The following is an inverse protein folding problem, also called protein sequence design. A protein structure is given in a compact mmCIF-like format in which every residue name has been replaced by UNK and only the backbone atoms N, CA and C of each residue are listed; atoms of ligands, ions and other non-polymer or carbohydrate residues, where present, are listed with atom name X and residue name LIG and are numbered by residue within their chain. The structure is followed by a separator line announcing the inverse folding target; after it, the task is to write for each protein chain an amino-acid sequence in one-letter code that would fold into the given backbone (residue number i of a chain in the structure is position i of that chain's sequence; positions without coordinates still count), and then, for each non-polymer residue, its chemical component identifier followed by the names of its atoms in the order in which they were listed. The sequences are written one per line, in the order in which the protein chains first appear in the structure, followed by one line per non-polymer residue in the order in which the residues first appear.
data_IF_217922807231
#
_entry.id   IF_217922807231
#
_cell.length_a   1.000
_cell.length_b   1.000
_cell.length_c   1.000
_cell.angle_alpha   90.00
_cell.angle_beta   90.00
_cell.angle_gamma   90.00
#
_symmetry.space_group_name_H-M   'P 1'
#
loop_
_entity.id
_entity.type
_entity.pdbx_description
1 polymer ?
#
# COMPACT_ATOMS: atom_id res chain seq x y z
N UNK A 1 49.37 41.03 -3.93
CA UNK A 1 49.42 39.73 -3.86
C UNK A 1 48.28 39.18 -2.71
N UNK A 2 47.44 39.71 -1.39
CA UNK A 2 46.72 39.23 -1.02
C UNK A 2 45.12 39.00 -1.15
N UNK A 3 45.10 40.26 -2.15
CA UNK A 3 43.59 40.61 -2.23
C UNK A 3 42.96 39.37 -3.61
N UNK A 4 43.98 38.87 -4.44
CA UNK A 4 43.68 37.70 -5.28
C UNK A 4 43.46 36.59 -4.56
N UNK A 5 44.41 36.08 -3.83
CA UNK A 5 43.90 35.19 -3.22
C UNK A 5 42.83 35.19 -1.82
N UNK A 6 41.99 36.06 -1.45
CA UNK A 6 40.83 36.16 -0.62
C UNK A 6 39.78 35.82 -2.06
N UNK A 7 39.73 36.45 -3.15
CA UNK A 7 38.66 35.99 -3.95
C UNK A 7 39.06 34.91 -4.65
N UNK A 8 39.93 34.35 -4.73
CA UNK A 8 39.73 32.97 -5.37
C UNK A 8 38.78 31.92 -4.33
N UNK A 9 39.35 32.15 -2.97
CA UNK A 9 39.08 31.11 -1.86
C UNK A 9 37.40 31.50 -1.98
N UNK A 10 37.13 33.00 -1.76
CA UNK A 10 35.31 32.84 -2.04
C UNK A 10 34.74 32.16 -3.39
N UNK A 11 35.32 32.30 -4.18
CA UNK A 11 34.99 32.10 -5.76
C UNK A 11 34.83 30.29 -5.48
N UNK A 12 36.21 29.69 -4.93
CA UNK A 12 35.95 28.20 -4.61
C UNK A 12 34.76 27.86 -3.57
N UNK A 13 34.87 28.49 -2.42
CA UNK A 13 33.75 28.44 -1.51
C UNK A 13 32.32 28.43 -1.85
N UNK A 14 32.29 29.21 -3.10
CA UNK A 14 31.34 29.57 -3.62
C UNK A 14 30.72 28.28 -4.55
N UNK A 15 31.82 27.55 -5.44
CA UNK A 15 31.46 26.69 -6.43
C UNK A 15 31.27 25.19 -5.52
N UNK A 16 32.41 25.27 -4.40
CA UNK A 16 31.68 23.83 -3.92
C UNK A 16 30.52 24.17 -2.64
N UNK A 17 30.25 24.72 -3.18
CA UNK A 17 28.61 25.47 -1.99
C UNK A 17 27.72 24.90 -2.84
N UNK A 18 27.63 25.67 -4.12
CA UNK A 18 26.79 25.04 -5.29
C UNK A 18 26.55 23.68 -5.43
N UNK A 19 28.01 23.20 -5.88
CA UNK A 19 27.90 21.03 -6.48
C UNK A 19 27.47 20.23 -4.96
N UNK A 20 27.59 20.85 -3.63
CA UNK A 20 26.77 19.87 -2.86
C UNK A 20 25.61 20.46 -3.06
N UNK A 21 25.21 21.62 -2.97
CA UNK A 21 23.76 21.68 -2.99
C UNK A 21 22.79 20.95 -4.16
N UNK A 22 23.45 21.03 -5.42
CA UNK A 22 23.12 20.24 -6.74
C UNK A 22 23.26 19.04 -6.16
N UNK A 23 23.85 18.45 -5.62
CA UNK A 23 23.92 16.55 -5.81
C UNK A 23 23.25 16.59 -4.65
N UNK A 24 22.76 17.31 -3.54
CA UNK A 24 21.87 16.72 -2.43
C UNK A 24 20.29 16.99 -3.45
N UNK A 25 20.39 17.92 -3.82
CA UNK A 25 18.68 18.33 -5.06
C UNK A 25 18.93 16.62 -6.21
N UNK A 26 19.78 16.43 -6.23
CA UNK A 26 19.82 15.45 -7.32
C UNK A 26 19.56 13.88 -6.67
N UNK A 27 20.19 13.99 -5.72
CA UNK A 27 19.96 12.48 -4.49
C UNK A 27 18.70 12.45 -4.15
N UNK A 28 17.75 13.72 -4.01
CA UNK A 28 16.71 13.82 -3.49
C UNK A 28 15.59 13.30 -4.53
N UNK A 29 16.01 14.18 -5.86
CA UNK A 29 15.06 13.79 -7.06
C UNK A 29 14.83 12.29 -7.36
N UNK A 30 16.06 11.65 -7.38
CA UNK A 30 16.33 10.29 -7.57
C UNK A 30 15.00 9.39 -6.70
N UNK A 31 15.56 10.11 -5.93
CA UNK A 31 15.28 9.49 -3.81
C UNK A 31 13.65 9.24 -4.13
N UNK A 32 13.04 10.28 -4.82
CA UNK A 32 11.24 10.88 -4.99
C UNK A 32 10.96 10.07 -5.97
N UNK A 33 11.46 10.27 -6.91
CA UNK A 33 11.09 8.89 -8.21
C UNK A 33 11.18 7.91 -7.94
N UNK A 34 12.15 7.03 -7.20
CA UNK A 34 11.90 6.03 -6.51
C UNK A 34 11.08 5.49 -5.88
N UNK A 35 10.52 5.79 -4.97
CA UNK A 35 9.36 6.34 -3.94
C UNK A 35 8.08 6.32 -4.92
N UNK A 36 8.07 7.31 -5.78
CA UNK A 36 6.52 7.37 -6.53
C UNK A 36 6.52 5.90 -7.35
N UNK A 37 7.53 5.43 -8.38
CA UNK A 37 7.54 4.31 -8.78
C UNK A 37 7.51 2.92 -8.17
N UNK A 38 8.06 2.57 -6.65
CA UNK A 38 7.80 1.92 -5.59
C UNK A 38 6.04 1.54 -5.46
N UNK A 39 5.75 3.13 -4.85
CA UNK A 39 4.33 2.86 -4.75
C UNK A 39 3.22 2.78 -5.99
N UNK A 40 3.40 3.24 -7.20
CA UNK A 40 2.73 2.72 -8.48
C UNK A 40 3.18 1.24 -8.29
N UNK A 41 4.31 0.49 -8.71
CA UNK A 41 4.34 -1.17 -8.64
C UNK A 41 3.71 -1.92 -7.76
N UNK A 42 3.73 -1.45 -6.69
CA UNK A 42 2.60 -1.57 -5.41
C UNK A 42 1.50 -2.06 -5.33
N UNK A 43 0.88 -0.79 -5.56
CA UNK A 43 -0.60 -0.38 -6.31
C UNK A 43 -0.99 -1.19 -7.49
N UNK A 44 -0.25 -1.33 -8.54
CA UNK A 44 -0.51 -2.09 -9.58
C UNK A 44 -0.69 -3.32 -9.26
N UNK A 45 0.08 -4.26 -8.02
CA UNK A 45 0.15 -5.35 -7.84
C UNK A 45 -1.10 -5.50 -7.20
N UNK A 46 -1.12 -4.87 -6.00
CA UNK A 46 -2.69 -5.26 -5.08
C UNK A 46 -4.07 -4.76 -6.03
N UNK A 47 -4.26 -3.47 -7.03
CA UNK A 47 -4.81 -3.64 -7.63
C UNK A 47 -5.52 -4.85 -8.72
N UNK A 48 -4.42 -5.69 -9.33
CA UNK A 48 -4.28 -6.82 -9.92
C UNK A 48 -5.00 -7.69 -8.77
N UNK A 49 -4.70 -7.99 -8.33
CA UNK A 49 -5.46 -9.13 -7.46
C UNK A 49 -6.78 -8.80 -6.61
N UNK A 50 -6.66 -6.82 -5.98
CA UNK A 50 -8.50 -6.88 -5.72
C UNK A 50 -9.35 -7.18 -6.80
N UNK A 51 -9.15 -6.77 -7.87
CA UNK A 51 -9.87 -6.87 -9.16
C UNK A 51 -10.28 -8.53 -9.78
N UNK A 52 -9.50 -9.47 -9.37
CA UNK A 52 -9.48 -11.03 -9.54
C UNK A 52 -10.35 -11.10 -7.80
N UNK A 53 -10.71 -10.53 -6.53
CA UNK A 53 -11.44 -10.34 -5.64
C UNK A 53 -12.87 -10.13 -5.91
N UNK A 54 -13.50 -10.63 -5.46
CA UNK A 54 -15.14 -10.23 -5.19
C UNK A 54 -15.87 -10.15 -4.26
N UNK A 55 -17.17 -9.38 -3.96
CA UNK A 55 -17.97 -10.22 -2.71
C UNK A 55 -18.10 -11.29 -2.67
N UNK A 56 -18.11 -11.81 -1.34
CA UNK A 56 -19.04 -13.63 -1.31
C UNK A 56 -19.75 -13.33 -0.32
N UNK A 57 -20.96 -12.84 -0.39
CA UNK A 57 -22.15 -13.05 0.68
C UNK A 57 -22.65 -13.96 0.61
N UNK A 58 -22.55 -15.14 0.11
CA UNK A 58 -22.73 -16.74 0.72
C UNK A 58 -22.08 -17.18 1.71
N UNK A 59 -21.07 -16.65 2.32
CA UNK A 59 -20.92 -17.25 3.65
C UNK A 59 -21.19 -16.32 4.26
N UNK A 60 -21.96 -16.90 5.28
CA UNK A 60 -22.81 -15.86 6.31
C UNK A 60 -22.28 -15.47 7.34
N UNK A 61 -20.96 -16.32 7.57
CA UNK A 61 -19.59 -16.15 8.80
C UNK A 61 -18.58 -15.39 8.29
N UNK A 62 -18.31 -14.94 7.32
CA UNK A 62 -17.20 -14.52 6.71
C UNK A 62 -17.64 -13.70 5.37
N UNK A 63 -18.41 -12.35 5.67
CA UNK A 63 -18.24 -11.26 4.31
C UNK A 63 -16.62 -10.95 3.39
N UNK A 64 -16.46 -10.90 2.41
CA UNK A 64 -15.76 -10.84 2.12
C UNK A 64 -15.55 -9.30 0.62
N UNK A 65 -14.89 -8.64 0.70
CA UNK A 65 -13.92 -7.58 1.57
C UNK A 65 -13.65 -7.50 2.68
N UNK A 66 -13.20 -7.99 3.61
CA UNK A 66 -13.26 -7.70 5.48
C UNK A 66 -12.11 -6.24 5.29
N UNK A 67 -12.17 -5.14 6.06
CA UNK A 67 -11.36 -4.45 6.50
C UNK A 67 -11.48 -4.16 8.11
N UNK A 68 -9.88 -3.85 8.15
CA UNK A 68 -9.38 -3.74 9.49
C UNK A 68 -8.44 -2.65 9.54
N UNK A 69 -8.66 -2.10 10.86
CA UNK A 69 -7.81 -0.94 11.21
C UNK A 69 -6.43 -1.59 12.22
N UNK A 70 -5.42 -0.66 11.58
CA UNK A 70 -4.13 -0.55 12.40
C UNK A 70 -4.21 -2.27 12.97
N UNK A 71 -4.05 -3.60 11.90
CA UNK A 71 -3.73 -4.86 12.26
C UNK A 71 -4.73 -5.44 13.73
N UNK A 72 -5.97 -4.88 13.71
CA UNK A 72 -6.59 -4.90 15.06
C UNK A 72 -7.33 -6.38 13.62
N UNK A 73 -7.42 -7.47 13.29
CA UNK A 73 -8.62 -7.68 12.92
C UNK A 73 -9.00 -8.71 13.71
N UNK A 74 -10.72 -8.96 13.49
CA UNK A 74 -11.01 -9.83 14.74
C UNK A 74 -12.65 -10.86 13.57
N UNK A 75 -13.08 -12.10 15.28
CA UNK A 75 -13.79 -12.58 14.72
C UNK A 75 -12.92 -13.89 13.94
N UNK A 76 -13.57 -14.29 12.54
CA UNK A 76 -13.62 -15.18 11.51
C UNK A 76 -11.76 -14.52 11.08
N UNK A 77 -11.55 -13.40 10.76
CA UNK A 77 -10.27 -13.25 10.28
C UNK A 77 -9.20 -12.54 11.26
N UNK A 78 -9.55 -12.99 12.58
CA UNK A 78 -8.29 -13.03 14.22
C UNK A 78 -6.89 -13.35 13.72
N UNK A 79 -6.78 -14.50 12.71
CA UNK A 79 -5.26 -15.16 12.45
C UNK A 79 -4.83 -13.98 11.34
N UNK A 80 -5.23 -13.08 11.15
CA UNK A 80 -4.62 -11.93 10.43
C UNK A 80 -4.06 -10.69 11.46
N UNK A 81 -4.66 -10.83 12.32
CA UNK A 81 -3.80 -9.87 13.83
C UNK A 81 -2.35 -9.62 13.56
N UNK A 82 -2.00 -8.64 13.69
CA UNK A 82 -0.56 -8.17 14.20
C UNK A 82 -0.66 -6.73 14.69
N UNK A 83 0.62 -6.38 15.46
CA UNK A 83 0.89 -5.28 16.28
C UNK A 83 0.64 -3.98 15.05
N UNK A 84 -0.13 -2.85 15.46
CA UNK A 84 -0.17 -1.98 14.50
C UNK A 84 1.54 -1.18 14.36
N UNK A 85 1.07 -0.80 12.93
CA UNK A 85 2.48 -0.22 12.37
C UNK A 85 3.01 1.06 13.28
N UNK A 86 3.90 1.39 13.65
CA UNK A 86 4.76 2.78 14.08
C UNK A 86 3.80 4.01 12.97
N UNK A 87 3.41 4.66 13.74
CA UNK A 87 2.82 6.11 12.44
C UNK A 87 4.32 7.10 13.09
N UNK A 88 4.96 7.73 12.13
CA UNK A 88 6.21 8.41 12.18
C UNK A 88 5.52 9.82 11.50
N UNK A 89 3.94 9.89 10.98
CA UNK A 89 3.33 10.91 10.40
C UNK A 89 3.30 11.88 11.96
N UNK A 90 3.23 13.22 12.00
CA UNK A 90 2.19 14.05 12.96
C UNK A 90 1.06 14.58 12.82
N UNK A 91 -0.01 15.00 14.02
CA UNK A 91 -1.15 15.10 13.71
C UNK A 91 -1.11 16.24 12.51
N UNK A 92 -1.78 16.58 11.68
CA UNK A 92 -1.80 17.45 10.55
C UNK A 92 -1.19 17.09 9.20
N UNK A 93 -0.20 16.17 9.26
CA UNK A 93 0.49 15.28 7.94
C UNK A 93 -0.90 15.19 7.50
N UNK A 94 -0.60 14.99 5.64
CA UNK A 94 -1.06 14.03 4.83
C UNK A 94 -1.42 12.54 5.32
N UNK A 95 -0.29 12.33 5.55
CA UNK A 95 0.21 10.79 5.78
C UNK A 95 -0.34 10.04 7.09
N UNK A 96 -1.16 11.26 8.17
CA UNK A 96 -1.57 11.02 9.82
C UNK A 96 -2.75 9.71 9.45
N UNK A 97 -2.93 9.13 10.19
CA UNK A 97 -4.05 8.55 10.55
C UNK A 97 -3.69 6.75 10.56
N UNK A 98 -4.71 6.38 11.26
CA UNK A 98 -5.28 4.87 11.20
C UNK A 98 -4.29 3.88 9.11
N UNK A 99 -3.56 3.11 9.32
CA UNK A 99 -4.10 1.87 8.47
C UNK A 99 -5.41 1.17 8.34
N UNK A 100 -6.20 1.08 7.31
CA UNK A 100 -7.03 0.22 6.99
C UNK A 100 -6.44 -0.43 6.28
N UNK A 101 -6.65 -1.50 6.69
CA UNK A 101 -6.56 -2.48 5.47
C UNK A 101 -7.62 -3.60 5.27
N UNK A 102 -7.06 -4.86 4.58
CA UNK A 102 -7.97 -5.68 3.80
C UNK A 102 -7.64 -7.22 3.76
N UNK A 103 -8.55 -8.10 3.83
CA UNK A 103 -8.89 -9.25 3.52
C UNK A 103 -9.67 -9.61 2.72
N UNK A 104 -9.08 -10.40 1.48
CA UNK A 104 -10.44 -10.88 0.91
C UNK A 104 -9.61 -12.05 -0.03
N UNK A 105 -10.75 -12.95 -1.20
CA UNK A 105 -10.69 -14.15 -1.54
C UNK A 105 -10.60 -13.91 -3.26
N UNK A 106 -9.31 -14.31 -3.90
CA UNK A 106 -9.36 -14.29 -5.18
C UNK A 106 -10.14 -15.79 -6.02
N UNK A 107 -11.05 -14.99 -7.05
CA UNK A 107 -11.53 -16.23 -8.19
C UNK A 107 -10.19 -17.14 -8.40
N UNK A 108 -10.61 -18.93 -8.48
CA UNK A 108 -9.48 -19.87 -8.77
C UNK A 108 -10.42 -21.05 -9.60
N UNK A 109 -9.79 -21.05 -10.23
CA UNK A 109 -10.21 -22.64 -11.28
C UNK A 109 -10.02 -24.13 -10.14
N UNK A 110 -11.77 -24.31 -9.60
CA UNK A 110 -11.63 -25.18 -8.51
C UNK A 110 -11.84 -26.39 -9.24
N UNK A 111 -12.21 -26.76 -10.14
CA UNK A 111 -11.88 -28.06 -10.87
C UNK A 111 -11.30 -28.48 -12.17
N UNK A 112 -10.23 -27.49 -12.55
CA UNK A 112 -9.36 -27.40 -13.33
C UNK A 112 -9.96 -27.73 -14.79
N UNK A 113 -11.20 -27.35 -14.86
CA UNK A 113 -11.94 -26.99 -16.03
C UNK A 113 -11.44 -25.68 -17.39
N UNK A 114 -10.32 -24.97 -16.89
CA UNK A 114 -9.89 -23.57 -17.51
C UNK A 114 -10.83 -22.63 -16.88
N UNK A 115 -12.00 -22.41 -16.32
CA UNK A 115 -13.01 -21.72 -16.07
C UNK A 115 -13.15 -21.01 -14.55
N UNK A 116 -13.23 -20.05 -14.12
CA UNK A 116 -13.16 -19.02 -12.79
C UNK A 116 -14.55 -19.26 -12.30
N UNK A 117 -15.42 -20.23 -13.15
CA UNK A 117 -16.97 -20.58 -12.31
C UNK A 117 -17.64 -21.47 -12.52
N UNK A 118 -18.18 -21.87 -11.77
CA UNK A 118 -18.92 -23.24 -11.90
C UNK A 118 -19.55 -23.59 -13.15
N UNK A 119 -19.67 -24.71 -13.60
CA UNK A 119 -20.43 -25.48 -14.48
C UNK A 119 -21.72 -25.88 -13.96
N UNK A 120 -21.81 -26.07 -12.92
CA UNK A 120 -23.12 -26.34 -12.47
C UNK A 120 -24.26 -25.21 -11.94
N UNK A 121 -23.39 -23.93 -11.48
CA UNK A 121 -24.14 -22.75 -10.87
C UNK A 121 -23.87 -21.96 -11.65
N UNK A 122 -22.79 -21.82 -12.22
CA UNK A 122 -22.37 -20.94 -12.93
C UNK A 122 -21.95 -19.06 -12.36
N UNK A 123 -21.71 -19.55 -11.05
CA UNK A 123 -21.11 -18.75 -9.92
C UNK A 123 -19.15 -18.57 -10.15
N UNK A 124 -19.13 -17.56 -9.81
CA UNK A 124 -17.46 -17.49 -9.55
C UNK A 124 -16.88 -18.33 -8.46
N UNK A 125 -15.89 -19.11 -8.73
CA UNK A 125 -15.32 -20.23 -8.06
C UNK A 125 -14.10 -19.35 -7.02
N UNK A 126 -14.20 -19.25 -5.86
CA UNK A 126 -13.50 -18.91 -5.35
C UNK A 126 -12.24 -19.35 -4.61
N UNK A 127 -11.24 -19.27 -4.73
CA UNK A 127 -10.19 -20.20 -4.16
C UNK A 127 -10.26 -20.05 -2.21
N UNK A 128 -9.89 -21.11 -1.70
CA UNK A 128 -9.84 -20.99 -0.28
C UNK A 128 -8.89 -20.09 0.44
N UNK A 129 -7.93 -19.74 -0.46
CA UNK A 129 -7.10 -18.78 0.46
C UNK A 129 -7.28 -17.40 0.30
N UNK A 130 -6.97 -17.31 1.84
CA UNK A 130 -7.14 -15.86 1.89
C UNK A 130 -6.00 -14.52 1.86
N UNK A 131 -6.27 -13.81 1.15
CA UNK A 131 -5.28 -12.88 0.84
C UNK A 131 -5.13 -11.64 1.68
N UNK A 132 -4.22 -10.89 2.21
CA UNK A 132 -4.41 -9.82 3.33
C UNK A 132 -3.26 -8.54 2.87
N UNK A 133 -3.75 -7.65 3.03
CA UNK A 133 -2.36 -6.44 2.84
C UNK A 133 -2.44 -5.56 4.02
N UNK A 134 -1.33 -5.96 4.60
CA UNK A 134 -1.18 -5.21 6.07
C UNK A 134 0.16 -4.39 6.09
N UNK A 135 0.28 -3.36 6.71
CA UNK A 135 1.21 -2.59 7.42
C UNK A 135 1.76 -3.24 8.31
N UNK A 136 3.33 -3.65 8.51
CA UNK A 136 4.01 -3.58 9.55
C UNK A 136 4.74 -3.00 9.95
N UNK A 137 5.83 -2.62 10.91
CA UNK A 137 7.14 -2.15 11.35
C UNK A 137 8.09 -3.36 11.40
N UNK A 138 8.98 -3.80 10.23
CA UNK A 138 10.25 -4.40 10.47
C UNK A 138 11.44 -3.64 11.78
N UNK A 139 12.27 -5.02 11.71
CA UNK A 139 12.83 -5.03 13.04
C UNK A 139 14.01 -3.62 12.81
N UNK A 140 14.22 -3.16 11.60
CA UNK A 140 14.99 -2.09 11.39
C UNK A 140 14.64 -0.67 11.70
N UNK A 141 12.99 -0.51 12.20
CA UNK A 141 12.32 0.23 12.11
C UNK A 141 11.50 1.26 10.79
N UNK A 142 11.85 0.32 9.66
CA UNK A 142 10.88 1.10 8.82
C UNK A 142 9.58 -0.26 8.25
N UNK A 143 8.72 0.68 8.47
CA UNK A 143 7.34 0.62 7.65
C UNK A 143 7.32 -0.36 6.83
N UNK A 144 6.56 -1.61 6.14
CA UNK A 144 6.76 -2.27 4.82
C UNK A 144 4.85 -2.87 4.89
N UNK A 145 4.73 -2.80 3.47
CA UNK A 145 3.52 -3.15 3.08
C UNK A 145 3.65 -5.13 2.60
N UNK A 146 3.17 -5.60 3.68
CA UNK A 146 2.94 -7.15 3.30
C UNK A 146 1.96 -7.70 2.90
N UNK A 147 1.83 -8.55 1.96
CA UNK A 147 0.83 -9.59 1.58
C UNK A 147 1.23 -11.12 2.31
N UNK A 148 -0.30 -11.01 2.89
CA UNK A 148 0.13 -12.27 3.54
C UNK A 148 -0.79 -13.40 2.53
N UNK A 149 -0.70 -14.36 3.08
CA UNK A 149 -2.29 -15.35 2.72
C UNK A 149 -2.27 -16.45 4.31
N UNK A 150 -3.48 -16.23 4.25
CA UNK A 150 -4.38 -17.08 5.24
C UNK A 150 -3.59 -16.71 6.67
N UNK A 151 -3.53 -15.13 6.55
CA UNK A 151 -2.21 -14.30 7.60
C UNK A 151 -0.88 -14.89 7.88
N UNK A 152 -0.58 -15.77 6.98
CA UNK A 152 0.85 -16.14 7.40
C UNK A 152 1.74 -16.09 6.14
N UNK A 153 2.83 -15.95 6.00
CA UNK A 153 3.57 -16.31 4.62
C UNK A 153 4.04 -15.05 3.89
N UNK A 154 4.30 -14.35 5.25
CA UNK A 154 4.21 -12.46 4.73
C UNK A 154 5.56 -12.31 3.50
N UNK A 155 4.99 -11.70 2.67
CA UNK A 155 5.88 -11.10 1.40
C UNK A 155 6.20 -9.73 1.61
N UNK A 156 7.26 -9.08 1.56
CA UNK A 156 7.28 -7.47 1.74
C UNK A 156 6.83 -7.03 -0.11
N UNK A 157 5.51 -6.31 0.07
CA UNK A 157 5.16 -5.92 -1.27
C UNK A 157 6.26 -4.55 -1.72
N UNK A 158 6.13 -3.57 -0.70
CA UNK A 158 7.20 -2.43 -0.67
C UNK A 158 7.25 -2.06 0.61
N UNK A 159 8.94 -0.64 0.80
CA UNK A 159 8.88 -0.33 2.30
C UNK A 159 9.01 0.63 1.92
N UNK A 160 8.74 1.81 3.18
CA UNK A 160 8.78 2.81 3.49
C UNK A 160 7.36 3.46 3.43
N UNK A 161 6.60 2.47 3.52
CA UNK A 161 4.78 2.99 3.57
C UNK A 161 4.42 3.48 5.14
N UNK A 162 4.40 4.92 4.94
CA UNK A 162 3.75 4.91 6.54
C UNK A 162 2.06 4.99 6.55
N UNK A 163 1.07 4.67 5.91
CA UNK A 163 -0.02 4.56 6.08
C UNK A 163 -0.91 4.15 4.51
N UNK A 164 -1.61 2.83 4.71
CA UNK A 164 -2.03 2.18 3.33
C UNK A 164 -3.74 2.37 4.13
N UNK A 165 -4.43 2.71 2.65
CA UNK A 165 -5.88 3.09 3.20
C UNK A 165 -6.87 2.18 1.96
N UNK A 166 -7.50 1.43 2.24
CA UNK A 166 -8.63 0.36 1.23
C UNK A 166 -10.11 1.13 1.87
N UNK A 167 -10.41 1.64 1.12
CA UNK A 167 -11.76 1.71 1.08
C UNK A 167 -13.36 1.14 0.57
N UNK A 168 -14.42 1.07 1.00
CA UNK A 168 -15.24 0.20 0.34
C UNK A 168 -16.98 1.35 0.30
N UNK A 169 -17.66 1.17 -0.01
CA UNK A 169 -18.97 1.78 -0.13
C UNK A 169 -19.72 1.86 1.53
N UNK A 170 -19.27 1.55 1.94
CA UNK A 170 -19.55 2.01 3.94
C UNK A 170 -18.04 3.03 4.69
N UNK A 171 -17.73 2.89 3.87
CA UNK A 171 -16.47 3.59 4.56
C UNK A 171 -16.33 5.16 3.68
N UNK A 172 -16.27 5.13 2.39
CA UNK A 172 -16.52 5.98 1.12
C UNK A 172 -17.87 5.79 0.54
N UNK A 173 -19.45 6.77 0.52
CA UNK A 173 -20.22 6.51 0.18
C UNK A 173 -20.31 7.23 -1.55
N UNK A 174 -19.08 7.67 -2.15
CA UNK A 174 -18.72 8.04 -3.49
C UNK A 174 -18.49 6.60 -4.02
N UNK A 175 -18.12 5.57 -3.56
CA UNK A 175 -18.01 4.01 -4.03
C UNK A 175 -18.91 3.13 -4.46
N UNK A 176 -19.46 2.86 -5.58
CA UNK A 176 -20.32 1.38 -5.51
C UNK A 176 -19.81 0.04 -4.87
N UNK A 177 -21.12 -0.78 -4.79
CA UNK A 177 -20.66 -2.07 -3.53
C UNK A 177 -19.84 -3.23 -3.79
N UNK A 178 -19.14 -2.70 -5.40
CA UNK A 178 -17.83 -3.13 -6.21
C UNK A 178 -16.65 -2.93 -5.92
N UNK A 179 -16.53 -1.64 -5.99
CA UNK A 179 -15.43 -0.80 -5.75
C UNK A 179 -14.49 -0.71 -4.65
N UNK A 180 -13.65 -0.82 -4.41
CA UNK A 180 -12.47 -0.54 -3.58
C UNK A 180 -11.59 0.81 -3.88
N UNK A 181 -11.25 1.49 -3.05
CA UNK A 181 -10.50 2.87 -3.27
C UNK A 181 -9.06 2.31 -2.71
N UNK A 182 -7.99 2.51 -2.74
CA UNK A 182 -6.40 2.43 -2.40
C UNK A 182 -5.56 3.72 -2.27
N UNK A 183 -5.47 3.48 -0.94
CA UNK A 183 -4.36 4.90 -1.01
C UNK A 183 -3.01 4.86 -0.58
N UNK A 184 -1.94 4.45 -1.03
CA UNK A 184 -0.75 4.42 -0.64
C UNK A 184 -0.25 5.67 -0.37
N UNK A 185 0.43 6.28 1.28
CA UNK A 185 1.35 6.97 1.51
C UNK A 185 2.57 6.65 2.21
N UNK A 186 3.53 7.50 1.36
CA UNK A 186 4.99 7.09 1.90
C UNK A 186 5.50 7.80 2.30
N UNK A 187 6.73 7.18 3.01
CA UNK A 187 7.21 8.12 4.08
C UNK A 187 8.74 7.98 3.84
N UNK A 188 10.20 8.44 3.59
CA UNK A 188 11.38 8.68 3.44
C UNK A 188 11.70 8.96 4.11
N UNK A 189 12.76 9.34 5.40
CA UNK A 189 13.76 10.00 5.95
C UNK A 189 15.25 9.46 5.06
N UNK A 190 15.48 11.13 4.39
CA UNK A 190 16.90 11.37 3.76
C UNK A 190 18.14 12.09 4.75
N UNK A 191 18.92 11.64 5.04
CA UNK A 191 20.01 12.31 5.47
C UNK A 191 19.92 14.16 4.85
N UNK A 192 20.15 14.91 5.21
CA UNK A 192 20.50 15.22 7.07
C UNK A 192 19.07 15.24 7.85
N UNK A 193 18.01 14.51 7.58
CA UNK A 193 16.72 14.54 8.20
C UNK A 193 15.85 15.39 7.35
N UNK A 194 15.92 15.23 6.04
CA UNK A 194 14.44 15.48 5.49
C UNK A 194 13.42 14.61 5.18
N UNK A 195 12.37 14.85 5.22
CA UNK A 195 11.55 14.05 5.05
C UNK A 195 10.88 13.96 3.56
N UNK A 196 10.70 13.08 2.85
CA UNK A 196 10.24 12.53 1.37
C UNK A 196 8.72 12.18 1.23
N UNK A 197 7.93 12.66 0.76
CA UNK A 197 6.78 12.06 0.83
C UNK A 197 6.24 11.74 -0.49
N UNK A 198 5.51 10.44 -0.81
CA UNK A 198 4.82 10.42 -1.83
C UNK A 198 3.33 9.81 -1.67
N UNK A 199 2.54 9.78 -2.47
CA UNK A 199 1.33 9.58 -2.41
C UNK A 199 0.73 9.13 -3.78
N UNK A 200 -0.40 8.59 -3.96
CA UNK A 200 -0.64 7.54 -5.16
C UNK A 200 -2.52 7.17 -4.61
N UNK A 201 -3.20 7.25 -5.63
CA UNK A 201 -4.60 6.14 -5.28
C UNK A 201 -4.81 5.46 -6.54
N UNK A 202 -5.92 5.19 -6.14
CA UNK A 202 -6.57 4.08 -7.46
C UNK A 202 -7.58 3.41 -6.91
N UNK A 203 -8.88 3.39 -7.60
CA UNK A 203 -10.21 2.45 -7.32
C UNK A 203 -10.51 1.59 -8.51
N UNK A 204 -10.65 0.27 -7.97
CA UNK A 204 -10.29 -0.58 -8.85
C UNK A 204 -12.04 -1.58 -8.58
N UNK A 205 -12.72 -1.71 -9.11
CA UNK A 205 -13.57 -3.00 -9.74
C UNK A 205 -13.18 -3.95 -9.67
N UNK A 206 -13.79 -4.55 -8.54
CA UNK A 206 -13.77 -6.21 -8.11
C UNK A 206 -14.67 -6.85 -9.32
N UNK A 207 -14.19 -8.25 -9.22
CA UNK A 207 -15.08 -9.49 -10.07
C UNK A 207 -16.88 -9.42 -8.84
N UNK A 208 -18.16 -8.90 -10.11
CA UNK A 208 -19.36 -9.39 -9.48
C UNK A 208 -19.72 -10.53 -9.15
N UNK A 209 -19.60 -10.83 -8.34
CA UNK A 209 -20.81 -12.39 -7.77
C UNK A 209 -21.85 -11.62 -7.79
N UNK A 210 -22.64 -11.72 -9.12
CA UNK A 210 -23.85 -11.47 -9.86
C UNK A 210 -24.85 -10.09 -9.23
N UNK A 211 -25.60 -9.75 -9.95
CA UNK A 211 -26.26 -8.51 -9.54
C UNK A 211 -27.94 -9.39 -9.33
N UNK A 212 -28.34 -8.76 -8.14
CA UNK A 212 -29.90 -8.94 -7.86
C UNK A 212 -30.96 -8.60 -8.98
N UNK A 213 -31.27 -9.89 -9.39
CA UNK A 213 -32.49 -9.85 -10.54
C UNK A 213 -33.78 -9.03 -9.37
#
# INVERSE_FOLDING_TARGET
MTVSMAILVIVLAGVFGALNASRSIFQTGVTLSSLQDQARKALDQISREVRQSGTVMNDPYSPYPYLFVDGNAEGYYAHHWHPPAVSHASPGDPDYGPNREIVFRMAQDMDDDGLLTSATTGEIEWGPAQISYVVITADDGVNELQRRINGYSPVTVVRYVERIVFDDYHTDPGLTKNQISIVIHMRKTVRPGRVLRAYLSTTVNMRNSWEEQ
#
